data_IF_855273111478
#
_entry.id   IF_855273111478
#
_cell.length_a   1.000
_cell.length_b   1.000
_cell.length_c   1.000
_cell.angle_alpha   90.00
_cell.angle_beta   90.00
_cell.angle_gamma   90.00
#
_symmetry.space_group_name_H-M   'P 1'
#
loop_
_entity.id
_entity.type
_entity.pdbx_description
1 polymer ?
#
# COMPACT_ATOMS: atom_id res chain seq x y z
N UNK A 1 -3.32 -9.92 14.20
CA UNK A 1 -4.40 -8.43 13.79
C UNK A 1 -4.75 -7.64 15.21
N UNK A 2 -5.34 -8.23 16.34
CA UNK A 2 -5.82 -8.33 17.30
C UNK A 2 -4.41 -7.98 18.49
N UNK A 3 -3.23 -8.28 18.27
CA UNK A 3 -2.10 -7.65 19.29
C UNK A 3 -1.64 -6.44 18.99
N UNK A 4 -1.88 -6.36 17.29
CA UNK A 4 -1.52 -4.95 16.69
C UNK A 4 -2.59 -3.74 16.81
N UNK A 5 -3.65 -3.86 17.04
CA UNK A 5 -4.72 -2.99 17.03
C UNK A 5 -5.69 -2.57 18.26
N UNK A 6 -5.44 -1.45 18.56
CA UNK A 6 -6.40 -1.14 19.59
C UNK A 6 -8.41 -1.51 19.16
N UNK A 7 -9.14 -1.82 20.22
CA UNK A 7 -10.37 -1.71 20.27
C UNK A 7 -11.21 -0.55 19.52
N UNK A 8 -11.73 -0.97 18.93
CA UNK A 8 -12.82 0.07 18.12
C UNK A 8 -12.16 0.84 16.88
N UNK A 9 -11.25 0.33 16.25
CA UNK A 9 -9.89 0.37 15.43
C UNK A 9 -11.09 -0.57 13.69
N UNK A 10 -11.00 0.69 13.08
CA UNK A 10 -11.22 0.32 11.71
C UNK A 10 -10.34 -0.75 10.70
N UNK A 11 -10.63 -1.84 10.27
CA UNK A 11 -9.84 -3.00 9.83
C UNK A 11 -10.56 -2.86 8.21
N UNK A 12 -9.86 -2.92 7.34
CA UNK A 12 -10.49 -3.03 5.72
C UNK A 12 -9.78 -4.36 5.30
N UNK A 13 -10.75 -5.25 4.84
CA UNK A 13 -9.79 -6.09 4.17
C UNK A 13 -11.07 -6.41 2.86
N UNK A 14 -10.20 -7.66 2.38
CA UNK A 14 -11.28 -8.30 1.48
C UNK A 14 -12.18 -9.26 1.92
N UNK A 15 -13.22 -9.64 1.00
CA UNK A 15 -13.94 -10.64 1.69
C UNK A 15 -13.67 -12.23 1.70
N UNK A 16 -12.58 -12.33 2.41
CA UNK A 16 -11.93 -13.97 2.44
C UNK A 16 -12.07 -14.15 3.96
N UNK A 17 -13.13 -15.28 3.67
CA UNK A 17 -13.98 -15.48 5.27
C UNK A 17 -12.80 -16.25 6.42
N UNK A 18 -11.42 -15.86 6.08
CA UNK A 18 -10.42 -15.79 7.37
C UNK A 18 -10.59 -14.66 8.11
N UNK A 19 -11.61 -13.59 7.59
CA UNK A 19 -11.36 -12.69 7.80
C UNK A 19 -12.78 -12.66 9.40
N UNK A 20 -13.15 -13.38 8.82
CA UNK A 20 -14.84 -13.60 9.61
C UNK A 20 -14.78 -13.32 11.24
N UNK A 21 -13.50 -13.72 11.84
CA UNK A 21 -13.46 -13.46 12.90
C UNK A 21 -13.35 -11.74 13.73
N UNK A 22 -12.80 -11.12 12.79
CA UNK A 22 -12.78 -9.87 13.35
C UNK A 22 -14.42 -8.82 13.41
N UNK A 23 -15.04 -9.45 13.20
CA UNK A 23 -16.60 -8.91 13.33
C UNK A 23 -16.82 -9.19 14.92
N UNK A 24 -16.03 -10.39 15.21
CA UNK A 24 -16.56 -10.83 16.78
C UNK A 24 -15.08 -10.33 17.77
N UNK A 25 -14.20 -9.45 17.12
CA UNK A 25 -13.44 -9.43 17.50
C UNK A 25 -13.00 -7.59 18.35
N UNK A 26 -14.48 -6.94 18.41
CA UNK A 26 -14.65 -5.58 19.02
C UNK A 26 -13.33 -4.75 17.68
N UNK A 27 -13.81 -4.81 17.26
CA UNK A 27 -13.02 -4.00 15.83
C UNK A 27 -14.07 -4.19 14.80
N UNK A 28 -13.95 -2.78 14.55
CA UNK A 28 -14.89 -2.66 12.70
C UNK A 28 -14.45 -2.76 12.02
N UNK A 29 -15.13 -4.00 11.11
CA UNK A 29 -14.31 -4.69 10.01
C UNK A 29 -15.11 -4.25 8.76
N UNK A 30 -14.53 -3.49 7.71
CA UNK A 30 -15.25 -3.43 7.18
C UNK A 30 -14.44 -4.07 5.71
N UNK A 31 -15.29 -4.13 4.51
CA UNK A 31 -14.92 -4.57 3.39
C UNK A 31 -15.12 -3.56 1.77
N UNK A 32 -14.72 -4.57 1.07
CA UNK A 32 -15.27 -4.22 -0.60
C UNK A 32 -15.67 -5.31 -0.94
N UNK A 33 -16.64 -5.01 -1.87
CA UNK A 33 -17.65 -6.19 -2.50
C UNK A 33 -16.98 -6.52 -3.77
N UNK A 34 -15.87 -7.75 -3.99
CA UNK A 34 -15.05 -8.50 -5.14
C UNK A 34 -15.53 -9.40 -6.08
N UNK A 35 -17.20 -9.58 -5.71
CA UNK A 35 -17.51 -10.33 -6.80
C UNK A 35 -18.20 -10.07 -8.14
N UNK A 36 -17.99 -10.86 -8.77
CA UNK A 36 -17.88 -9.95 -10.67
C UNK A 36 -19.50 -9.70 -11.06
N UNK A 37 -19.35 -8.74 -11.60
CA UNK A 37 -20.19 -7.44 -12.37
C UNK A 37 -21.21 -6.57 -10.71
N UNK A 38 -20.35 -7.27 -9.80
CA UNK A 38 -20.45 -5.84 -8.62
C UNK A 38 -19.74 -5.35 -7.80
N UNK A 39 -18.20 -5.41 -8.70
CA UNK A 39 -17.10 -5.06 -7.86
C UNK A 39 -16.69 -3.56 -7.36
N UNK A 40 -16.46 -3.69 -6.15
CA UNK A 40 -15.86 -2.50 -5.67
C UNK A 40 -14.60 -2.24 -5.34
N UNK A 41 -13.49 -1.04 -5.64
CA UNK A 41 -12.34 -1.20 -5.42
C UNK A 41 -11.94 -0.34 -4.02
N UNK A 42 -13.06 1.00 -3.84
CA UNK A 42 -13.38 1.87 -2.41
C UNK A 42 -14.73 1.90 -2.37
N UNK A 43 -15.46 1.78 -1.21
CA UNK A 43 -16.39 2.66 -0.68
C UNK A 43 -16.66 3.89 -0.46
N UNK A 44 -17.46 5.09 -0.42
CA UNK A 44 -17.85 6.39 -0.10
C UNK A 44 -18.61 5.95 0.76
N UNK A 45 -18.78 5.61 2.26
CA UNK A 45 -20.14 5.60 2.70
C UNK A 45 -20.83 6.60 3.43
N UNK A 46 -20.38 8.29 3.07
CA UNK A 46 -21.07 8.71 3.83
C UNK A 46 -21.08 9.88 2.54
N UNK A 47 -20.65 9.79 1.25
CA UNK A 47 -21.36 10.53 0.07
C UNK A 47 -20.01 11.74 0.05
N UNK A 48 -19.17 12.26 0.66
CA UNK A 48 -18.79 12.72 0.61
C UNK A 48 -17.33 13.51 -0.63
N UNK A 49 -17.36 12.17 -1.28
CA UNK A 49 -16.20 12.13 -2.58
C UNK A 49 -14.64 11.01 -1.92
N UNK A 50 -15.16 11.39 -0.57
CA UNK A 50 -13.37 10.90 -0.06
C UNK A 50 -14.07 8.86 0.50
N UNK A 51 -13.22 7.94 -0.24
CA UNK A 51 -13.86 6.70 -0.25
C UNK A 51 -12.70 5.76 1.00
N UNK A 52 -13.23 5.73 2.17
CA UNK A 52 -12.30 5.50 3.60
C UNK A 52 -12.83 3.70 3.60
N UNK A 53 -13.21 3.42 2.81
CA UNK A 53 -13.07 1.47 2.69
C UNK A 53 -12.91 1.56 1.80
N UNK A 54 -11.43 0.34 1.73
CA UNK A 54 -10.72 0.28 0.78
C UNK A 54 -10.13 -1.74 1.42
N UNK A 55 -10.01 -2.51 0.55
CA UNK A 55 -8.89 -3.18 0.58
C UNK A 55 -7.93 -2.62 0.37
N UNK A 56 -6.50 -3.00 1.14
CA UNK A 56 -5.67 -2.63 1.16
C UNK A 56 -4.73 -2.60 -0.09
N UNK A 57 -3.93 -1.84 -1.25
CA UNK A 57 -3.69 -1.98 -2.55
C UNK A 57 -2.38 -2.81 -2.09
N UNK A 58 -2.18 -4.04 -1.42
CA UNK A 58 -1.41 -4.70 -1.37
C UNK A 58 -0.76 -5.43 -2.31
N UNK A 59 -1.95 -6.32 -3.04
CA UNK A 59 -1.28 -6.18 -4.59
C UNK A 59 -1.27 -5.71 -5.34
N UNK A 60 -1.42 -4.38 -5.30
CA UNK A 60 -0.30 -3.34 -6.12
C UNK A 60 0.48 -2.85 -5.74
N UNK A 61 0.64 -3.00 -4.41
CA UNK A 61 2.53 -2.86 -3.89
C UNK A 61 3.08 -4.08 -4.38
N UNK A 62 2.74 -5.29 -4.19
CA UNK A 62 3.56 -6.34 -4.65
C UNK A 62 3.99 -6.11 -6.00
N UNK A 63 2.84 -5.74 -6.88
CA UNK A 63 3.05 -5.58 -8.35
C UNK A 63 4.45 -4.37 -8.72
N UNK A 64 4.08 -3.24 -8.24
CA UNK A 64 5.08 -2.44 -8.09
C UNK A 64 6.65 -3.54 -7.71
N UNK A 65 6.70 -3.45 -6.74
CA UNK A 65 7.71 -4.43 -6.19
C UNK A 65 8.23 -5.33 -7.27
N UNK A 66 7.53 -6.52 -7.70
CA UNK A 66 7.64 -7.75 -9.00
C UNK A 66 8.64 -6.92 -10.62
N UNK A 67 7.51 -5.72 -10.23
CA UNK A 67 8.18 -4.85 -11.58
C UNK A 67 9.48 -3.91 -11.53
N UNK A 68 9.35 -3.46 -10.23
CA UNK A 68 10.61 -2.70 -9.88
C UNK A 68 11.93 -3.56 -9.74
N UNK A 69 11.87 -4.84 -9.16
CA UNK A 69 12.42 -6.22 -8.97
C UNK A 69 12.85 -6.68 -10.56
N UNK A 70 12.44 -6.78 -11.60
CA UNK A 70 11.99 -7.22 -13.21
C UNK A 70 13.54 -7.18 -13.84
N UNK A 71 13.98 -5.79 -13.41
CA UNK A 71 15.30 -5.35 -14.19
C UNK A 71 16.42 -5.89 -13.94
N UNK A 72 16.52 -6.34 -12.52
CA UNK A 72 17.81 -6.66 -12.39
C UNK A 72 18.07 -8.32 -12.45
N UNK A 73 17.04 -9.17 -13.41
CA UNK A 73 17.30 -10.53 -14.21
C UNK A 73 18.37 -11.68 -12.79
N UNK A 74 17.46 -11.13 -11.57
CA UNK A 74 17.95 -11.95 -10.14
C UNK A 74 17.99 -11.00 -8.99
N UNK A 75 17.68 -11.63 -7.88
CA UNK A 75 17.98 -10.71 -6.64
C UNK A 75 18.77 -11.29 -5.83
N UNK A 76 19.79 -11.06 -5.30
CA UNK A 76 20.92 -11.50 -4.36
C UNK A 76 19.93 -11.51 -2.83
N UNK A 77 19.86 -12.74 -2.16
CA UNK A 77 18.79 -12.88 -1.13
C UNK A 77 19.63 -12.32 0.30
N UNK A 78 21.06 -12.39 0.31
CA UNK A 78 21.83 -11.50 0.86
C UNK A 78 21.29 -10.13 1.62
N UNK A 79 20.90 -9.20 0.62
CA UNK A 79 20.99 -8.14 0.25
C UNK A 79 18.90 -8.06 -0.13
N UNK A 80 17.77 -9.04 0.30
CA UNK A 80 16.84 -8.72 -0.22
C UNK A 80 15.90 -7.20 0.39
N UNK A 81 16.73 -7.56 1.74
CA UNK A 81 16.17 -6.41 2.67
C UNK A 81 16.15 -4.78 1.90
N UNK A 82 17.52 -5.06 1.24
CA UNK A 82 18.14 -3.71 0.66
C UNK A 82 17.21 -3.01 -0.62
N UNK A 83 16.89 -4.02 -1.24
CA UNK A 83 15.93 -3.83 -2.89
C UNK A 83 14.72 -3.64 -2.31
N UNK A 84 14.09 -4.23 -0.99
CA UNK A 84 12.73 -3.81 -0.48
C UNK A 84 12.56 -2.42 -0.26
N UNK A 85 13.87 -2.01 0.73
CA UNK A 85 13.69 -0.62 1.47
C UNK A 85 13.73 0.49 0.35
N UNK A 86 14.86 0.12 -0.41
CA UNK A 86 14.41 1.09 -1.88
C UNK A 86 13.34 1.27 -3.18
N UNK A 87 12.41 -0.20 -3.15
CA UNK A 87 11.48 0.25 -4.02
C UNK A 87 10.56 0.66 -2.51
N UNK A 88 10.09 0.41 -1.40
CA UNK A 88 9.23 1.27 -0.34
C UNK A 88 9.44 2.61 -0.29
N UNK A 89 10.88 3.27 -0.12
CA UNK A 89 11.10 4.38 -0.39
C UNK A 89 10.98 4.91 -1.71
N UNK A 90 11.48 4.38 -2.51
CA UNK A 90 10.30 5.10 -4.09
C UNK A 90 8.84 5.19 -3.96
N UNK A 91 8.48 3.75 -3.50
CA UNK A 91 6.69 3.77 -4.04
C UNK A 91 5.83 4.70 -2.74
N UNK A 92 6.85 5.22 -1.55
CA UNK A 92 6.12 6.06 -1.32
C UNK A 92 6.36 7.66 -1.28
N UNK A 93 7.30 7.96 -2.09
CA UNK A 93 7.60 9.59 -2.89
C UNK A 93 5.88 9.63 -3.10
N UNK A 94 5.48 10.75 -2.51
CA UNK A 94 4.14 11.11 -2.89
C UNK A 94 4.22 12.41 -3.82
N UNK A 95 5.58 13.42 -3.87
CA UNK A 95 5.24 13.85 -4.94
C UNK A 95 7.23 14.59 -5.23
N UNK A 96 7.29 14.56 -6.34
CA UNK A 96 8.67 14.64 -7.12
C UNK A 96 8.72 16.23 -7.03
N UNK A 97 9.73 16.57 -5.99
CA UNK A 97 10.41 17.95 -6.48
C UNK A 97 11.03 18.14 -7.59
N UNK A 98 11.61 19.42 -8.00
CA UNK A 98 12.63 19.79 -9.11
C UNK A 98 13.65 19.70 -8.30
N UNK A 99 14.07 19.94 -6.88
CA UNK A 99 15.33 19.63 -5.67
C UNK A 99 15.58 18.29 -5.96
N UNK A 100 14.47 17.23 -5.13
CA UNK A 100 14.80 15.98 -6.03
C UNK A 100 15.52 15.29 -7.11
N UNK A 101 14.99 15.90 -8.05
CA UNK A 101 15.17 15.82 -9.58
C UNK A 101 16.55 16.04 -9.48
N UNK A 102 17.30 17.01 -9.15
CA UNK A 102 18.34 17.49 -8.96
C UNK A 102 19.50 16.43 -8.49
N UNK A 103 19.08 16.33 -7.43
CA UNK A 103 19.87 15.47 -6.45
C UNK A 103 20.23 13.84 -7.78
N UNK A 104 18.73 13.23 -7.87
CA UNK A 104 19.12 12.00 -8.55
C UNK A 104 19.86 12.27 -9.91
N UNK A 105 19.74 13.36 -10.25
CA UNK A 105 20.88 13.89 -11.73
C UNK A 105 22.63 14.20 -11.21
N UNK A 106 22.90 14.38 -9.58
CA UNK A 106 24.12 14.41 -9.47
C UNK A 106 23.99 16.06 -10.16
N UNK A 107 23.11 16.75 -9.90
CA UNK A 107 23.08 18.14 -9.45
C UNK A 107 23.39 18.64 -8.45
N UNK A 108 24.60 18.85 -7.59
CA UNK A 108 24.44 18.75 -6.13
C UNK A 108 25.24 20.17 -5.69
N UNK A 109 24.69 21.36 -6.79
CA UNK A 109 25.56 22.87 -6.58
C UNK A 109 24.13 23.99 -6.39
N UNK A 110 23.83 24.49 -5.33
CA UNK A 110 23.32 25.85 -5.11
C UNK A 110 24.41 26.65 -5.92
N UNK A 111 24.46 26.32 -7.02
CA UNK A 111 24.53 28.24 -8.11
C UNK A 111 23.94 29.12 -7.54
N UNK A 112 24.97 29.97 -6.30
CA UNK A 112 24.61 31.28 -6.15
C UNK A 112 24.14 32.03 -7.28
#
# INVERSE_FOLDING_TARGET
VLDATMDNTTINTDEWGAYNYLSESQRIHLTVCHAPGKREWARDDDGDGIREVHSNTIEGLWTGLRNFLRPFRGVNKKYLQQYLAMHEWAHNLKKVTLEFLRILCGVTQNTT
#
